data_IF_793020853045
#
_entry.id   IF_793020853045
#
_cell.length_a   1.000
_cell.length_b   1.000
_cell.length_c   1.000
_cell.angle_alpha   90.00
_cell.angle_beta   90.00
_cell.angle_gamma   90.00
#
_symmetry.space_group_name_H-M   'P 1'
#
loop_
_entity.id
_entity.type
_entity.pdbx_description
1 polymer ?
#
# COMPACT_ATOMS: atom_id res chain seq x y z
N UNK A 1 -36.34 15.23 18.04
CA UNK A 1 -35.36 13.87 18.25
C UNK A 1 -34.43 14.61 17.04
N UNK A 2 -33.25 14.77 17.34
CA UNK A 2 -32.32 15.51 16.56
C UNK A 2 -31.49 14.41 15.82
N UNK A 3 -31.65 14.26 14.23
CA UNK A 3 -30.44 13.11 13.78
C UNK A 3 -29.30 13.86 14.13
N UNK A 4 -27.78 12.73 14.26
CA UNK A 4 -26.60 13.46 14.44
C UNK A 4 -26.31 14.31 12.92
N UNK A 5 -25.62 14.90 12.65
CA UNK A 5 -25.08 15.67 11.54
C UNK A 5 -24.09 14.60 11.05
N UNK A 6 -24.70 13.96 9.71
CA UNK A 6 -23.38 13.40 9.15
C UNK A 6 -22.43 13.67 9.02
N UNK A 7 -21.13 13.57 9.98
CA UNK A 7 -19.57 13.68 9.68
C UNK A 7 -19.40 13.55 8.27
N UNK A 8 -19.34 14.92 8.05
CA UNK A 8 -18.62 14.72 6.42
C UNK A 8 -17.08 14.48 6.56
N UNK A 9 -16.95 12.90 6.46
CA UNK A 9 -15.19 12.40 6.85
C UNK A 9 -14.65 13.32 5.24
N UNK A 10 -13.57 13.72 5.66
CA UNK A 10 -12.69 14.32 4.94
C UNK A 10 -11.96 13.78 3.85
N UNK A 11 -12.83 14.30 2.53
CA UNK A 11 -12.42 14.00 1.28
C UNK A 11 -10.97 13.46 0.94
N UNK A 12 -10.89 11.78 0.54
CA UNK A 12 -9.69 11.29 0.24
C UNK A 12 -8.67 12.05 -0.86
N UNK A 13 -7.74 13.00 -0.28
CA UNK A 13 -6.68 13.46 -1.40
C UNK A 13 -6.05 12.39 -2.19
N UNK A 14 -5.55 11.59 -1.17
CA UNK A 14 -4.77 10.17 -2.00
C UNK A 14 -4.96 9.01 -0.90
N UNK A 15 -5.33 7.94 -2.10
CA UNK A 15 -5.17 6.65 -1.42
C UNK A 15 -4.11 6.25 -1.03
N UNK A 16 -3.58 5.35 -0.02
CA UNK A 16 -2.51 4.33 0.08
C UNK A 16 -2.67 2.90 0.11
N UNK A 17 -3.93 2.63 -0.32
CA UNK A 17 -4.59 1.23 0.54
C UNK A 17 -4.46 0.91 -0.82
N UNK A 18 -4.26 -1.20 -0.41
CA UNK A 18 -3.64 -1.53 -1.62
C UNK A 18 -5.54 -2.29 -1.84
N UNK A 19 -5.77 -2.74 -3.13
CA UNK A 19 -6.95 -3.59 -3.86
C UNK A 19 -6.69 -5.09 -3.83
N UNK A 20 -7.87 -5.52 -3.78
CA UNK A 20 -7.37 -7.00 -3.50
C UNK A 20 -6.43 -7.63 -4.70
N UNK A 21 -6.36 -6.73 -5.98
CA UNK A 21 -5.60 -7.41 -7.27
C UNK A 21 -4.46 -6.49 -7.29
N UNK A 22 -4.01 -5.76 -6.13
CA UNK A 22 -2.30 -5.15 -6.32
C UNK A 22 -1.85 -6.35 -5.63
N UNK A 23 -0.44 -6.84 -6.78
CA UNK A 23 0.53 -7.38 -6.27
C UNK A 23 1.96 -6.74 -5.88
N UNK A 24 2.52 -7.75 -5.59
CA UNK A 24 4.00 -6.97 -5.00
C UNK A 24 4.79 -6.90 -6.57
N UNK A 25 4.68 -7.71 -7.20
CA UNK A 25 5.25 -6.99 -9.02
C UNK A 25 4.42 -5.45 -9.37
N UNK A 26 3.61 -5.16 -8.88
CA UNK A 26 2.96 -3.80 -9.58
C UNK A 26 4.07 -3.07 -9.17
N UNK A 27 4.25 -2.79 -8.20
CA UNK A 27 5.56 -1.94 -7.71
C UNK A 27 6.86 -1.53 -8.82
N UNK A 28 7.18 -2.89 -9.53
CA UNK A 28 8.00 -2.93 -10.52
C UNK A 28 7.69 -1.92 -11.67
N UNK A 29 6.16 -1.96 -11.92
CA UNK A 29 5.99 -0.85 -12.69
C UNK A 29 5.92 0.12 -13.29
N UNK A 30 6.34 0.63 -11.92
CA UNK A 30 6.36 2.00 -11.40
C UNK A 30 8.08 2.81 -12.03
N UNK A 31 8.39 3.70 -12.70
CA UNK A 31 9.34 4.40 -13.00
C UNK A 31 9.55 5.40 -13.21
N UNK A 32 10.75 6.17 -13.35
CA UNK A 32 10.75 7.44 -13.27
C UNK A 32 10.47 8.03 -14.78
N UNK A 33 10.13 7.15 -15.67
CA UNK A 33 9.56 7.41 -16.91
C UNK A 33 8.65 6.78 -16.95
N UNK A 34 7.75 6.36 -16.49
CA UNK A 34 6.87 5.92 -15.54
C UNK A 34 5.71 6.09 -14.63
N UNK A 35 5.11 7.25 -13.89
CA UNK A 35 5.07 7.19 -12.60
C UNK A 35 3.46 7.06 -12.34
N UNK A 36 3.33 5.95 -12.42
CA UNK A 36 2.40 5.25 -12.09
C UNK A 36 1.61 5.38 -10.83
N UNK A 37 0.68 5.47 -10.54
CA UNK A 37 0.13 5.41 -9.41
C UNK A 37 -0.14 3.71 -8.19
N UNK A 38 -0.41 3.44 -6.79
CA UNK A 38 -0.20 4.69 -6.13
C UNK A 38 1.29 5.02 -5.45
N UNK A 39 1.76 4.08 -5.52
CA UNK A 39 3.49 4.40 -4.96
C UNK A 39 4.87 4.34 -5.98
N UNK A 40 5.66 5.13 -5.37
CA UNK A 40 6.74 5.66 -5.84
C UNK A 40 7.77 4.77 -5.36
N UNK A 41 8.30 3.44 -5.87
CA UNK A 41 8.93 2.71 -5.48
C UNK A 41 10.65 2.66 -5.97
N UNK A 42 11.36 2.88 -5.32
CA UNK A 42 12.63 3.32 -5.82
C UNK A 42 14.20 3.26 -4.92
N UNK A 43 13.43 3.26 -3.59
CA UNK A 43 14.48 3.23 -2.15
C UNK A 43 14.18 1.98 -1.91
N UNK A 44 14.65 1.39 -2.23
CA UNK A 44 14.88 -0.50 -1.95
C UNK A 44 16.59 -0.90 -2.21
N UNK A 45 17.46 -1.76 -1.75
CA UNK A 45 18.36 -2.23 -2.20
C UNK A 45 18.36 -3.12 -3.16
N UNK A 46 19.17 -3.85 -3.60
CA UNK A 46 19.32 -4.83 -4.66
C UNK A 46 18.51 -5.85 -4.99
N UNK A 47 17.92 -6.60 -3.80
CA UNK A 47 16.93 -7.71 -4.03
C UNK A 47 15.84 -7.33 -4.58
N UNK A 48 15.23 -8.50 -4.93
CA UNK A 48 13.85 -8.46 -5.49
C UNK A 48 12.88 -7.43 -4.67
N UNK A 49 11.69 -7.11 -5.35
CA UNK A 49 10.87 -6.68 -4.76
C UNK A 49 9.81 -7.28 -3.50
N UNK A 50 9.83 -8.16 -3.41
CA UNK A 50 9.23 -9.58 -2.66
C UNK A 50 9.97 -10.00 -1.66
N UNK A 51 11.10 -9.48 -1.47
CA UNK A 51 12.36 -9.84 -0.56
C UNK A 51 12.31 -8.60 0.36
N UNK A 52 11.69 -7.52 -0.23
CA UNK A 52 11.28 -6.18 0.51
C UNK A 52 9.81 -6.02 0.89
N UNK A 53 9.09 -6.55 0.01
CA UNK A 53 7.67 -6.27 0.35
C UNK A 53 6.85 -7.37 0.31
N UNK A 54 6.09 -7.92 1.08
CA UNK A 54 4.63 -8.36 1.05
C UNK A 54 3.33 -8.34 1.13
N UNK A 55 2.36 -8.81 0.48
CA UNK A 55 1.09 -7.93 0.29
C UNK A 55 -0.04 -9.31 0.71
N UNK A 56 -0.62 -9.01 1.88
CA UNK A 56 -1.54 -9.77 2.32
C UNK A 56 -2.98 -9.58 3.41
N UNK A 57 -3.98 -10.30 3.08
CA UNK A 57 -5.41 -9.68 4.49
C UNK A 57 -4.59 -10.26 5.84
N UNK A 58 -3.88 -10.77 6.16
CA UNK A 58 -2.81 -11.18 7.11
C UNK A 58 -2.22 -10.17 7.65
N UNK A 59 -1.71 -8.92 6.94
CA UNK A 59 -1.13 -8.18 7.33
C UNK A 59 -1.60 -6.87 7.87
N UNK A 60 -2.78 -7.01 7.65
CA UNK A 60 -3.77 -5.35 7.73
C UNK A 60 -4.28 -5.84 9.40
N UNK A 61 -4.65 -4.47 9.61
CA UNK A 61 -5.49 -4.08 11.08
C UNK A 61 -6.84 -5.28 10.90
N UNK A 62 -7.32 -6.35 11.71
CA UNK A 62 -8.29 -6.90 10.94
C UNK A 62 -9.63 -6.26 11.71
N UNK A 63 -9.72 -4.71 12.17
CA UNK A 63 -10.79 -4.06 12.18
C UNK A 63 -10.62 -3.18 11.15
N UNK A 64 -9.91 -3.19 10.02
CA UNK A 64 -9.95 -2.39 8.92
C UNK A 64 -10.65 -2.67 7.99
N UNK A 65 -11.88 -2.21 7.47
CA UNK A 65 -12.83 -2.69 6.86
C UNK A 65 -12.59 -2.37 5.49
N UNK A 66 -11.47 -1.50 5.47
CA UNK A 66 -11.74 -0.38 4.02
C UNK A 66 -9.78 -0.64 3.37
N UNK A 67 -9.48 -1.97 3.81
CA UNK A 67 -8.70 -2.15 3.08
C UNK A 67 -8.51 -3.87 2.84
N UNK A 68 -7.95 -4.28 2.33
CA UNK A 68 -7.99 -5.55 1.41
C UNK A 68 -6.39 -6.59 1.64
N UNK A 69 -5.74 -5.67 1.79
CA UNK A 69 -5.03 -6.09 1.98
C UNK A 69 -3.20 -5.42 2.83
N UNK A 70 -2.98 -5.64 3.70
CA UNK A 70 -1.76 -5.03 4.44
C UNK A 70 -0.42 -5.68 3.79
N UNK A 71 0.10 -4.51 4.19
CA UNK A 71 1.86 -4.55 3.48
C UNK A 71 3.08 -5.11 4.32
N UNK A 72 3.73 -6.10 4.42
CA UNK A 72 4.98 -6.36 5.39
C UNK A 72 5.59 -5.87 4.59
N UNK A 73 6.48 -5.01 5.71
CA UNK A 73 7.84 -4.68 5.08
C UNK A 73 9.51 -5.26 5.72
N UNK A 74 9.81 -5.92 4.76
CA UNK A 74 11.44 -6.64 5.77
C UNK A 74 12.77 -5.76 5.31
N UNK A 75 13.54 -5.33 6.29
CA UNK A 75 15.03 -4.73 6.10
C UNK A 75 15.90 -6.25 6.12
N UNK A 76 16.59 -6.25 5.41
CA UNK A 76 17.41 -7.63 5.17
C UNK A 76 19.00 -7.25 4.69
N UNK A 77 19.98 -7.62 4.65
CA UNK A 77 21.56 -7.33 4.21
C UNK A 77 21.43 -7.41 2.89
N UNK A 78 20.17 -7.34 1.68
CA UNK A 78 20.56 -6.90 0.35
C UNK A 78 19.48 -5.29 0.51
N UNK A 79 19.31 -4.70 1.80
CA UNK A 79 18.44 -3.74 1.74
C UNK A 79 19.52 -2.67 2.12
N UNK A 80 20.19 -1.92 1.13
CA UNK A 80 21.36 -0.83 0.99
C UNK A 80 21.43 0.09 -0.20
#
# INVERSE_FOLDING_TARGET
MSLPIAAVCGAVLRSGIFNATFAVEDFDQWSWSKEIAPWQWYIHGTGSTDQHLALSSHFENPADTSDAQGTRITIDGTSL
#
